data_IF_185904225230
#
_entry.id   IF_185904225230
#
_cell.length_a   1.000
_cell.length_b   1.000
_cell.length_c   1.000
_cell.angle_alpha   90.00
_cell.angle_beta   90.00
_cell.angle_gamma   90.00
#
_symmetry.space_group_name_H-M   'P 1'
#
loop_
_entity.id
_entity.type
_entity.pdbx_description
1 polymer ?
#
# COMPACT_ATOMS: atom_id res chain seq x y z
N UNK A 1 3.44 -32.22 42.79
CA UNK A 1 3.30 -30.74 42.86
C UNK A 1 3.97 -30.21 42.02
N UNK A 2 3.67 -29.70 40.79
CA UNK A 2 4.19 -29.22 39.47
C UNK A 2 4.82 -30.14 38.59
N UNK A 3 4.21 -30.34 37.66
CA UNK A 3 4.03 -29.23 36.03
C UNK A 3 5.12 -29.05 35.22
N UNK A 4 5.52 -29.09 33.85
CA UNK A 4 5.49 -28.47 33.01
C UNK A 4 7.41 -28.53 32.57
N UNK A 5 7.72 -29.47 31.56
CA UNK A 5 8.35 -29.37 30.85
C UNK A 5 8.01 -30.06 29.27
N UNK A 6 7.51 -29.36 28.25
CA UNK A 6 7.35 -29.79 27.05
C UNK A 6 7.78 -28.36 26.22
N UNK A 7 9.15 -28.67 26.22
CA UNK A 7 9.71 -27.41 25.24
C UNK A 7 9.34 -27.47 23.54
N UNK A 8 8.29 -26.89 23.11
CA UNK A 8 7.83 -26.87 22.23
C UNK A 8 8.81 -25.77 21.42
N UNK A 9 9.49 -25.90 20.53
CA UNK A 9 10.25 -24.86 19.71
C UNK A 9 9.40 -24.88 18.54
N UNK A 10 9.01 -23.47 18.69
CA UNK A 10 7.99 -22.81 17.39
C UNK A 10 8.83 -21.75 17.14
N UNK A 11 9.27 -22.13 15.59
CA UNK A 11 10.26 -21.50 14.58
C UNK A 11 9.33 -21.22 13.91
N UNK A 12 9.56 -19.56 14.54
CA UNK A 12 8.65 -18.68 13.48
C UNK A 12 9.62 -18.69 12.11
N UNK A 13 8.99 -18.93 11.42
CA UNK A 13 9.70 -18.71 9.74
C UNK A 13 8.95 -17.45 9.23
N UNK A 14 10.32 -16.85 9.58
CA UNK A 14 9.67 -15.27 9.30
C UNK A 14 9.75 -15.20 7.71
N UNK A 15 8.59 -15.48 7.11
CA UNK A 15 8.33 -15.51 5.44
C UNK A 15 9.02 -14.31 4.87
N UNK A 16 9.95 -13.98 4.34
CA UNK A 16 10.07 -12.69 3.97
C UNK A 16 9.28 -12.11 3.09
N UNK A 17 8.13 -10.86 3.39
CA UNK A 17 7.01 -10.75 2.32
C UNK A 17 7.99 -9.49 1.65
N UNK A 18 8.13 -10.29 0.33
CA UNK A 18 8.79 -10.07 -0.72
C UNK A 18 7.29 -9.19 -1.73
N UNK A 19 7.11 -7.63 -1.14
CA UNK A 19 6.16 -7.00 -2.05
C UNK A 19 6.07 -7.42 -3.21
N UNK A 20 5.21 -8.01 -3.73
CA UNK A 20 5.02 -8.09 -5.32
C UNK A 20 4.75 -7.00 -5.88
N UNK A 21 5.54 -6.95 -6.80
CA UNK A 21 5.28 -5.55 -7.57
C UNK A 21 3.79 -5.15 -8.16
N UNK A 22 3.03 -3.97 -8.55
CA UNK A 22 1.57 -4.77 -9.51
C UNK A 22 1.56 -4.70 -10.05
N UNK A 23 1.28 -5.89 -10.65
CA UNK A 23 0.95 -6.45 -12.01
C UNK A 23 0.75 -5.88 -13.07
N UNK A 24 -0.23 -4.94 -13.20
CA UNK A 24 -1.24 -4.09 -14.11
C UNK A 24 -0.02 -2.61 -13.83
N UNK A 25 0.46 -2.13 -14.58
CA UNK A 25 0.97 -0.52 -14.42
C UNK A 25 -0.31 0.56 -14.94
N UNK A 26 -1.74 0.07 -15.39
CA UNK A 26 -2.78 0.55 -15.53
C UNK A 26 -3.59 0.66 -14.06
N UNK A 27 -3.62 -0.18 -13.72
CA UNK A 27 -3.84 -0.03 -11.99
C UNK A 27 -3.56 1.12 -11.10
N UNK A 28 -2.15 0.77 -11.23
CA UNK A 28 -1.20 2.09 -10.75
C UNK A 28 -1.51 3.07 -11.03
N UNK A 29 -1.76 3.25 -12.14
CA UNK A 29 -2.09 4.85 -12.87
C UNK A 29 -3.32 5.53 -12.49
N UNK A 30 -4.26 4.62 -12.76
CA UNK A 30 -5.86 4.53 -12.51
C UNK A 30 -5.46 5.27 -10.59
N UNK A 31 -4.86 4.28 -9.95
CA UNK A 31 -4.64 4.28 -8.38
C UNK A 31 -3.70 5.47 -7.89
N UNK A 32 -3.06 6.38 -8.78
CA UNK A 32 -2.67 7.55 -8.74
C UNK A 32 -3.28 8.83 -9.52
N UNK A 33 -4.63 8.99 -10.69
CA UNK A 33 -5.11 9.10 -10.82
C UNK A 33 -6.40 9.41 -9.76
N UNK A 34 -6.69 8.47 -9.12
CA UNK A 34 -7.11 8.45 -7.76
C UNK A 34 -6.82 9.50 -6.97
N UNK A 35 -5.88 9.24 -5.79
CA UNK A 35 -5.07 10.44 -5.42
C UNK A 35 -5.31 11.25 -5.53
N UNK A 36 -4.65 11.99 -7.00
CA UNK A 36 -4.79 12.97 -7.30
C UNK A 36 -6.04 13.63 -7.24
N UNK A 37 -6.79 13.35 -7.82
CA UNK A 37 -8.49 13.76 -8.00
C UNK A 37 -9.28 13.83 -6.37
N UNK A 38 -8.96 12.87 -5.54
CA UNK A 38 -8.69 13.00 -4.22
C UNK A 38 -8.52 14.41 -3.28
N UNK A 39 -7.02 14.24 -3.66
CA UNK A 39 -6.43 15.55 -3.06
C UNK A 39 -5.42 16.63 -4.33
N UNK A 40 -6.64 17.43 -4.58
CA UNK A 40 -6.76 18.31 -5.55
C UNK A 40 -5.52 19.47 -4.94
N UNK A 41 -5.39 19.95 -3.81
CA UNK A 41 -4.34 20.21 -3.26
C UNK A 41 -3.00 19.29 -2.88
N UNK A 42 -2.47 19.14 -3.78
CA UNK A 42 -1.71 17.82 -4.04
C UNK A 42 -0.07 18.45 -2.66
N UNK A 43 -0.28 19.69 -2.76
CA UNK A 43 0.79 20.35 -1.88
C UNK A 43 0.66 20.27 -0.08
N UNK A 44 -0.85 19.99 0.25
CA UNK A 44 -1.60 19.19 1.28
C UNK A 44 -1.04 17.89 2.18
N UNK A 45 -1.55 17.19 0.46
CA UNK A 45 -1.08 16.07 0.65
C UNK A 45 0.28 15.18 0.76
N UNK A 46 1.14 16.26 0.47
CA UNK A 46 2.70 16.15 0.34
C UNK A 46 3.27 16.87 1.97
N UNK A 47 2.96 17.46 2.90
CA UNK A 47 3.09 17.95 3.82
C UNK A 47 2.45 16.96 5.16
N UNK A 48 1.78 16.17 4.93
CA UNK A 48 1.10 14.91 5.70
C UNK A 48 2.12 13.80 5.56
N UNK A 49 3.50 14.10 4.83
CA UNK A 49 4.23 13.25 4.87
C UNK A 49 4.16 11.96 3.75
N UNK A 50 5.20 10.52 4.18
CA UNK A 50 4.78 9.19 3.57
C UNK A 50 3.44 8.73 4.28
N UNK A 51 3.25 8.71 5.77
CA UNK A 51 1.86 8.52 6.22
C UNK A 51 0.80 9.09 5.43
N UNK A 52 0.83 10.03 5.48
CA UNK A 52 -0.59 10.84 4.57
C UNK A 52 -0.32 10.25 3.11
N UNK A 53 0.64 10.34 2.50
CA UNK A 53 0.39 9.30 0.92
C UNK A 53 -0.31 8.33 1.06
N UNK A 54 0.35 7.04 1.89
CA UNK A 54 -0.09 5.85 2.22
C UNK A 54 -0.97 5.69 2.35
N UNK A 55 -1.60 6.63 3.40
CA UNK A 55 -3.05 6.21 3.54
C UNK A 55 -4.02 6.98 2.12
N UNK A 56 -3.77 7.92 1.74
CA UNK A 56 -4.52 8.28 0.16
C UNK A 56 -4.16 7.26 -0.99
N UNK A 57 -3.41 6.61 -0.74
CA UNK A 57 -3.91 5.22 -1.89
C UNK A 57 -3.74 4.35 -1.56
N UNK A 58 -4.24 3.92 0.03
CA UNK A 58 -4.71 2.95 0.19
C UNK A 58 -6.21 3.17 0.05
N UNK A 59 -6.68 4.50 0.28
CA UNK A 59 -8.43 4.91 -0.14
C UNK A 59 -8.78 4.85 -1.47
N UNK A 60 -7.90 5.13 -2.21
CA UNK A 60 -7.88 5.19 -3.51
C UNK A 60 -8.02 4.11 -4.05
N UNK A 61 -7.05 3.06 -4.12
CA UNK A 61 -6.92 1.37 -4.28
C UNK A 61 -8.36 0.86 -3.86
N UNK A 62 -8.52 1.08 -2.73
CA UNK A 62 -9.59 0.52 -1.93
C UNK A 62 -10.84 0.48 -2.74
N UNK A 63 -11.23 1.98 -3.00
CA UNK A 63 -12.28 2.51 -3.95
C UNK A 63 -12.24 1.94 -5.26
N UNK A 64 -11.25 1.62 -5.86
CA UNK A 64 -10.92 0.78 -6.97
C UNK A 64 -11.27 -0.57 -7.02
N UNK A 65 -10.46 -1.33 -5.76
CA UNK A 65 -10.69 -2.48 -6.15
C UNK A 65 -12.80 -2.96 -5.68
N UNK A 66 -13.38 -1.82 -4.95
CA UNK A 66 -14.42 -2.24 -4.86
C UNK A 66 -15.62 -1.73 -5.68
N UNK A 67 -14.78 -1.16 -7.18
CA UNK A 67 -15.69 -1.20 -8.01
C UNK A 67 -14.81 -1.68 -9.08
N UNK A 68 -13.90 -2.78 -9.06
CA UNK A 68 -13.98 -3.92 -9.51
C UNK A 68 -12.58 -3.81 -10.77
N UNK A 69 -11.99 -2.71 -10.23
CA UNK A 69 -10.76 -1.86 -11.47
C UNK A 69 -9.22 -2.42 -10.91
N UNK A 70 -9.36 -3.17 -9.59
CA UNK A 70 -8.15 -3.51 -9.14
C UNK A 70 -8.36 -5.10 -9.07
N UNK A 71 -7.35 -6.02 -10.76
CA UNK A 71 -7.79 -7.44 -10.49
C UNK A 71 -5.99 -7.51 -9.78
N UNK A 72 -5.47 -7.15 -9.57
CA UNK A 72 -3.99 -7.61 -9.40
C UNK A 72 -4.30 -7.73 -7.56
N UNK A 73 -3.14 -7.45 -6.99
CA UNK A 73 -2.71 -6.64 -5.82
C UNK A 73 -2.73 -5.67 -5.36
N UNK A 74 -4.07 -5.51 -4.65
CA UNK A 74 -4.37 -4.13 -4.22
C UNK A 74 -3.10 -3.07 -3.19
N UNK A 75 -2.63 -4.61 -2.64
CA UNK A 75 -1.54 -3.72 -1.62
C UNK A 75 -0.36 -3.20 -2.42
N UNK A 76 -0.11 -4.12 -3.25
CA UNK A 76 1.38 -4.10 -4.39
C UNK A 76 1.16 -2.57 -4.75
N UNK A 77 -0.49 -2.14 -5.92
CA UNK A 77 -0.69 -0.71 -6.50
C UNK A 77 -0.84 -0.08 -5.73
N UNK A 78 -1.20 0.09 -4.37
CA UNK A 78 -1.10 1.16 -3.35
C UNK A 78 0.40 1.36 -3.17
N UNK A 79 1.06 0.58 -2.80
CA UNK A 79 2.28 0.55 -2.51
C UNK A 79 3.04 1.46 -3.79
N UNK A 80 3.21 1.12 -4.98
CA UNK A 80 3.69 1.84 -5.99
C UNK A 80 2.99 3.13 -6.34
N UNK A 81 1.42 3.05 -6.52
CA UNK A 81 0.74 4.50 -6.50
C UNK A 81 1.41 5.51 -5.13
N UNK A 82 1.54 4.74 -4.09
CA UNK A 82 2.12 6.08 -3.28
C UNK A 82 3.37 6.56 -3.66
N UNK A 83 4.39 5.31 -4.13
CA UNK A 83 6.19 5.94 -4.18
C UNK A 83 5.47 6.65 -5.59
N UNK A 84 5.05 6.63 -6.67
CA UNK A 84 4.69 7.63 -7.78
C UNK A 84 4.36 9.10 -6.96
N UNK A 85 3.50 8.86 -6.27
CA UNK A 85 3.23 10.45 -5.94
C UNK A 85 4.09 10.85 -4.53
N UNK A 86 4.86 10.22 -3.77
CA UNK A 86 5.80 10.14 -2.97
C UNK A 86 7.10 10.65 -3.95
N UNK A 87 7.42 10.73 -5.00
CA UNK A 87 8.64 11.07 -6.00
C UNK A 87 7.66 12.74 -6.28
N UNK A 88 6.84 12.83 -6.53
CA UNK A 88 6.79 13.86 -7.10
C UNK A 88 6.12 15.18 -6.03
N UNK A 89 5.84 14.88 -5.06
CA UNK A 89 6.13 14.81 -3.59
C UNK A 89 7.71 16.25 -3.33
N UNK A 90 8.64 15.41 -4.19
CA UNK A 90 10.45 15.58 -3.96
C UNK A 90 10.63 16.48 -4.89
N UNK A 91 9.95 16.47 -5.82
CA UNK A 91 10.59 17.44 -7.06
C UNK A 91 11.24 16.38 -8.04
#
# INVERSE_FOLDING_TARGET
MFKFALALAVTLIAVPMTATAAEDPAEVEATVAGIKAANPDLKSLCMKGVDGIRAAARDSVTALAMAGKIKGNPQAVAGEAGQKVGAECRG
#
